data_IF_660505089030
#
_entry.id   IF_660505089030
#
_cell.length_a   1.000
_cell.length_b   1.000
_cell.length_c   1.000
_cell.angle_alpha   90.00
_cell.angle_beta   90.00
_cell.angle_gamma   90.00
#
_symmetry.space_group_name_H-M   'P 1'
#
loop_
_entity.id
_entity.type
_entity.pdbx_description
1 polymer ?
#
# COMPACT_ATOMS: atom_id res chain seq x y z
N UNK A 1 29.84 -21.77 19.65
CA UNK A 1 29.15 -21.42 18.10
C UNK A 1 28.41 -21.03 18.34
N UNK A 2 28.01 -19.56 17.74
CA UNK A 2 27.06 -18.71 17.62
C UNK A 2 26.13 -19.37 16.56
N UNK A 3 24.99 -19.70 17.28
CA UNK A 3 23.57 -20.86 16.79
C UNK A 3 23.14 -19.36 15.64
N UNK A 4 23.49 -19.19 14.66
CA UNK A 4 22.63 -17.84 13.56
C UNK A 4 22.25 -18.60 12.27
N UNK A 5 21.37 -18.36 11.97
CA UNK A 5 20.52 -19.01 11.15
C UNK A 5 21.65 -18.34 10.02
N UNK A 6 22.34 -19.22 8.86
CA UNK A 6 22.75 -18.89 7.67
C UNK A 6 21.11 -18.08 6.97
N UNK A 7 21.83 -17.28 6.79
CA UNK A 7 20.39 -16.33 5.75
C UNK A 7 21.15 -15.91 4.07
N UNK A 8 22.32 -16.39 4.12
CA UNK A 8 23.09 -16.18 2.61
C UNK A 8 24.66 -17.02 2.47
N UNK A 9 25.13 -17.10 1.58
CA UNK A 9 26.59 -17.49 1.58
C UNK A 9 27.10 -16.38 0.54
N UNK A 10 28.35 -16.08 0.64
CA UNK A 10 28.87 -15.32 -0.47
C UNK A 10 30.46 -15.92 -0.45
N UNK A 11 30.63 -16.30 -1.93
CA UNK A 11 31.64 -16.21 -2.68
C UNK A 11 32.93 -15.84 -2.21
N UNK A 12 34.29 -16.26 -2.17
CA UNK A 12 35.80 -15.53 -2.44
C UNK A 12 35.86 -14.77 -3.35
N UNK A 13 35.54 -13.35 -3.23
CA UNK A 13 35.69 -12.42 -4.45
C UNK A 13 34.33 -11.64 -4.56
N UNK A 14 33.49 -12.27 -3.93
CA UNK A 14 32.02 -10.88 -3.99
C UNK A 14 32.32 -10.19 -3.05
N UNK A 15 31.93 -8.78 -4.18
CA UNK A 15 31.91 -7.41 -3.12
C UNK A 15 30.81 -7.17 -2.35
N UNK A 16 30.84 -6.71 -0.92
CA UNK A 16 29.90 -6.67 -0.41
C UNK A 16 29.89 -4.93 -0.09
N UNK A 17 28.97 -4.50 0.60
CA UNK A 17 28.99 -2.74 1.20
C UNK A 17 28.69 -3.43 2.78
N UNK A 18 29.92 -2.76 3.21
CA UNK A 18 30.11 -2.89 4.58
C UNK A 18 29.19 -1.05 5.16
N UNK A 19 28.31 -1.75 6.00
CA UNK A 19 27.55 -0.98 7.50
C UNK A 19 28.45 -0.46 8.42
N UNK A 20 28.95 -1.48 8.91
CA UNK A 20 29.78 -1.08 10.13
C UNK A 20 30.70 -2.39 10.52
N UNK A 21 31.66 -1.80 11.12
CA UNK A 21 32.29 -3.27 11.78
C UNK A 21 32.59 -3.24 13.12
N UNK A 22 32.48 -4.53 13.92
CA UNK A 22 32.59 -4.78 15.50
C UNK A 22 33.20 -5.99 15.87
N UNK A 23 33.93 -5.95 16.73
CA UNK A 23 34.78 -6.95 17.15
C UNK A 23 35.35 -8.13 15.90
N UNK A 24 35.50 -7.73 15.26
CA UNK A 24 36.23 -8.67 13.94
C UNK A 24 35.21 -8.90 12.81
N UNK A 25 33.87 -8.62 12.92
CA UNK A 25 32.60 -8.83 12.03
C UNK A 25 32.30 -7.68 11.51
N UNK A 26 31.69 -8.12 10.31
CA UNK A 26 31.39 -6.60 9.66
C UNK A 26 30.12 -7.30 9.21
N UNK A 27 29.31 -5.88 9.82
CA UNK A 27 27.77 -5.97 8.90
C UNK A 27 27.61 -5.29 7.66
N UNK A 28 27.14 -6.24 6.62
CA UNK A 28 26.75 -6.10 5.00
C UNK A 28 25.52 -5.72 5.10
N UNK A 29 25.33 -4.39 4.06
CA UNK A 29 23.99 -4.36 3.38
C UNK A 29 23.37 -5.77 2.41
N UNK A 30 23.13 -6.76 2.24
CA UNK A 30 22.61 -7.59 1.23
C UNK A 30 21.69 -6.76 0.35
N UNK A 31 21.83 -6.99 -0.10
CA UNK A 31 20.37 -7.52 -1.61
C UNK A 31 19.25 -8.24 -1.02
N UNK A 32 18.28 -8.20 -2.03
CA UNK A 32 17.18 -8.89 -1.62
C UNK A 32 17.73 -10.58 -1.45
N UNK A 33 17.25 -11.39 -0.72
CA UNK A 33 17.55 -13.10 -0.35
C UNK A 33 16.57 -13.66 0.22
N UNK A 34 16.39 -14.55 0.34
CA UNK A 34 15.43 -15.67 0.97
C UNK A 34 15.37 -15.16 2.58
N UNK A 35 13.95 -15.22 2.87
CA UNK A 35 14.13 -14.95 4.25
C UNK A 35 13.98 -16.71 4.99
N UNK A 36 14.95 -16.57 6.22
CA UNK A 36 14.86 -17.62 7.14
C UNK A 36 13.40 -17.86 7.12
N UNK A 37 13.00 -18.98 7.87
CA UNK A 37 11.86 -19.59 8.23
C UNK A 37 11.41 -18.56 9.90
N UNK A 38 12.26 -18.60 10.60
CA UNK A 38 12.09 -17.58 11.91
C UNK A 38 11.56 -16.18 11.57
N UNK A 39 12.37 -15.65 10.10
CA UNK A 39 11.69 -14.61 9.90
C UNK A 39 10.71 -14.21 9.12
N UNK A 40 10.50 -15.71 8.30
CA UNK A 40 8.47 -15.75 7.82
C UNK A 40 8.00 -15.68 9.35
N UNK A 41 8.05 -16.32 10.47
CA UNK A 41 7.55 -16.61 11.14
C UNK A 41 7.26 -15.63 12.16
N UNK A 42 7.89 -14.87 12.16
CA UNK A 42 7.88 -13.45 12.89
C UNK A 42 6.60 -12.23 12.20
N UNK A 43 6.54 -12.43 11.11
CA UNK A 43 5.69 -11.74 9.76
C UNK A 43 4.48 -11.91 10.10
N UNK A 44 4.53 -13.76 9.89
CA UNK A 44 3.21 -14.40 9.65
C UNK A 44 2.98 -14.70 11.10
N UNK A 45 3.00 -14.79 12.10
CA UNK A 45 2.46 -15.21 13.53
C UNK A 45 1.67 -13.82 13.90
N UNK A 46 0.62 -13.97 13.87
CA UNK A 46 -0.95 -12.69 14.14
C UNK A 46 -0.54 -12.34 15.54
N UNK A 47 -0.01 -12.86 16.62
CA UNK A 47 0.61 -12.50 18.24
C UNK A 47 1.54 -12.01 18.31
N UNK A 48 2.22 -11.98 17.05
CA UNK A 48 3.48 -10.50 17.17
C UNK A 48 3.41 -9.53 16.80
N UNK A 49 1.89 -9.23 16.75
CA UNK A 49 1.43 -8.11 16.57
C UNK A 49 0.45 -7.39 17.74
N UNK A 50 1.18 -6.42 18.68
CA UNK A 50 -0.16 -5.06 19.60
C UNK A 50 -0.95 -4.32 18.93
N UNK A 51 -2.28 -4.28 19.48
CA UNK A 51 -2.85 -3.25 19.25
C UNK A 51 -2.54 -2.10 19.57
N UNK A 52 -1.75 -1.88 20.40
CA UNK A 52 -1.16 -0.53 20.92
C UNK A 52 0.27 -0.03 19.90
N UNK A 53 0.13 -1.19 18.91
CA UNK A 53 1.45 -0.95 17.70
C UNK A 53 1.04 -0.54 16.64
N UNK A 54 1.33 0.67 15.89
CA UNK A 54 1.34 0.77 14.15
C UNK A 54 1.04 -0.38 13.41
N UNK A 55 1.95 -1.40 14.01
CA UNK A 55 1.73 -2.66 13.07
C UNK A 55 0.67 -3.65 13.07
N UNK A 56 0.19 -3.33 13.85
CA UNK A 56 -1.28 -4.30 14.01
C UNK A 56 -2.57 -3.36 13.00
N UNK A 57 -2.20 -2.06 12.22
CA UNK A 57 -2.96 -2.10 11.35
C UNK A 57 -2.88 -2.44 10.00
N UNK A 58 -2.14 -3.77 9.73
CA UNK A 58 -2.08 -4.81 8.71
C UNK A 58 -3.43 -5.19 8.94
N UNK A 59 -4.38 -5.54 10.59
CA UNK A 59 -5.26 -6.11 10.26
C UNK A 59 -6.11 -5.23 9.65
N UNK A 60 -5.70 -4.08 9.92
CA UNK A 60 -7.56 -3.05 8.97
C UNK A 60 -8.19 -3.52 8.24
N UNK A 61 -9.47 -3.63 8.34
CA UNK A 61 -10.25 -4.06 7.36
C UNK A 61 -10.52 -3.43 6.48
N UNK A 62 -10.18 -3.30 4.91
CA UNK A 62 -10.01 -2.69 4.16
C UNK A 62 -11.75 -2.58 3.45
N UNK A 63 -12.57 -3.60 3.65
CA UNK A 63 -13.42 -3.46 2.80
C UNK A 63 -14.61 -3.05 3.53
N UNK A 64 -14.31 -1.73 5.22
CA UNK A 64 -15.11 -1.24 5.39
C UNK A 64 -14.80 0.31 5.78
N UNK A 65 -15.92 0.70 5.36
CA UNK A 65 -15.26 2.42 5.63
C UNK A 65 -15.31 2.75 7.29
N UNK A 66 -14.41 4.05 7.25
CA UNK A 66 -13.72 3.98 8.94
C UNK A 66 -15.15 5.53 9.07
N UNK A 67 -15.74 5.85 8.24
CA UNK A 67 -16.61 7.11 9.09
C UNK A 67 -16.09 8.74 8.82
N UNK A 68 -15.02 8.64 8.06
CA UNK A 68 -14.38 9.97 7.60
C UNK A 68 -15.12 11.09 7.65
N UNK A 69 -14.49 12.41 7.70
CA UNK A 69 -15.24 13.70 7.88
C UNK A 69 -13.99 14.29 6.60
N UNK A 70 -15.18 15.00 5.62
CA UNK A 70 -14.47 15.61 4.33
C UNK A 70 -13.37 16.68 4.64
N UNK A 71 -14.10 17.12 5.49
CA UNK A 71 -13.47 18.67 5.85
C UNK A 71 -12.36 18.17 6.75
N UNK A 72 -12.83 17.60 7.52
CA UNK A 72 -11.55 17.22 8.73
C UNK A 72 -9.88 16.34 7.52
N UNK A 73 -10.35 15.58 7.14
CA UNK A 73 -9.71 15.00 5.64
C UNK A 73 -8.73 15.65 4.94
N UNK A 74 -9.62 16.67 4.31
CA UNK A 74 -9.49 18.32 3.26
C UNK A 74 -8.05 18.69 4.16
N UNK A 75 -8.32 19.25 5.66
CA UNK A 75 -7.58 20.15 6.69
C UNK A 75 -6.41 19.55 7.45
N UNK A 76 -6.60 18.35 7.55
CA UNK A 76 -5.04 17.64 7.95
C UNK A 76 -4.44 16.52 7.05
N UNK A 77 -4.97 16.24 6.37
CA UNK A 77 -4.26 15.13 5.35
C UNK A 77 -4.26 15.36 4.23
N UNK A 78 -5.14 16.08 3.38
CA UNK A 78 -4.83 16.00 2.42
C UNK A 78 -4.36 17.87 1.62
N UNK A 79 -4.21 18.54 2.75
CA UNK A 79 -3.79 19.87 2.78
C UNK A 79 -2.76 19.78 2.05
N UNK A 80 -2.17 20.83 1.30
CA UNK A 80 -1.05 20.25 0.39
C UNK A 80 -0.54 19.36 -0.55
N UNK A 81 -1.30 18.64 -0.72
CA UNK A 81 -0.95 17.18 -1.32
C UNK A 81 -1.49 17.36 -2.98
N UNK A 82 -0.84 18.37 -3.39
CA UNK A 82 -0.53 18.82 -4.75
C UNK A 82 -2.55 18.63 -5.41
N UNK A 83 -2.61 18.14 -6.61
CA UNK A 83 -3.99 17.73 -7.15
C UNK A 83 -5.42 17.36 -6.74
N UNK A 84 -4.34 16.11 -5.41
CA UNK A 84 -5.41 15.62 -4.32
C UNK A 84 -5.85 17.15 -3.18
N UNK A 85 -5.45 17.93 -3.03
CA UNK A 85 -6.12 18.91 -2.11
C UNK A 85 -7.36 19.39 -2.36
N UNK A 86 -8.71 19.29 -1.42
CA UNK A 86 -9.50 19.57 -1.80
C UNK A 86 -10.30 18.28 -1.90
N UNK A 87 -9.61 17.30 -2.22
CA UNK A 87 -10.54 16.11 -2.81
C UNK A 87 -10.71 15.10 -1.33
N UNK A 88 -11.19 15.22 -0.36
CA UNK A 88 -12.03 14.44 0.47
C UNK A 88 -13.01 13.54 0.27
N UNK A 89 -14.17 14.64 0.07
CA UNK A 89 -15.02 14.27 -0.32
C UNK A 89 -15.36 12.84 -1.48
N UNK A 90 -14.35 13.15 -2.90
CA UNK A 90 -14.32 11.87 -3.74
C UNK A 90 -13.76 10.83 -3.61
N UNK A 91 -12.64 10.78 -1.95
CA UNK A 91 -12.15 9.39 -1.37
C UNK A 91 -13.58 9.07 -1.16
N UNK A 92 -14.14 9.95 -0.10
CA UNK A 92 -15.24 9.16 1.03
C UNK A 92 -16.54 8.84 -0.41
N UNK A 93 -16.33 9.14 -1.65
CA UNK A 93 -17.77 8.79 -2.61
C UNK A 93 -17.11 7.83 -3.16
N UNK A 94 -15.58 7.43 -3.55
CA UNK A 94 -15.62 6.22 -3.62
C UNK A 94 -15.33 5.08 -3.11
N UNK A 95 -14.77 5.62 -1.68
CA UNK A 95 -14.48 4.35 -0.61
C UNK A 95 -16.41 3.55 -0.33
N UNK A 96 -17.26 4.64 -0.28
CA UNK A 96 -18.49 4.02 -0.39
C UNK A 96 -19.10 3.36 -1.40
N UNK A 97 -18.45 3.73 -2.65
CA UNK A 97 -19.04 3.61 -3.81
C UNK A 97 -18.45 1.54 -3.85
N UNK A 98 -17.85 1.21 -3.36
CA UNK A 98 -16.53 -0.22 -3.64
C UNK A 98 -16.49 -0.45 -2.35
N UNK A 99 -16.96 -0.28 -1.31
CA UNK A 99 -17.18 -0.75 0.36
C UNK A 99 -15.88 -1.17 0.70
N UNK A 100 -14.61 0.37 0.56
CA UNK A 100 -13.40 0.26 0.74
C UNK A 100 -13.02 1.58 1.96
N UNK A 101 -12.42 1.02 2.33
CA UNK A 101 -11.84 2.32 3.89
C UNK A 101 -11.12 3.35 3.05
N UNK A 102 -11.64 4.74 3.48
CA UNK A 102 -11.26 5.61 2.86
C UNK A 102 -9.53 6.19 3.05
N UNK A 103 -9.82 5.77 4.50
CA UNK A 103 -7.91 6.22 4.58
C UNK A 103 -6.92 5.43 4.02
N UNK A 104 -7.14 4.13 3.32
CA UNK A 104 -6.26 3.11 2.77
C UNK A 104 -6.49 4.11 1.24
N UNK A 105 -7.78 4.45 0.56
CA UNK A 105 -7.69 4.39 -0.39
C UNK A 105 -6.72 5.78 -0.70
N UNK A 106 -6.67 7.41 0.10
CA UNK A 106 -6.18 7.89 0.66
C UNK A 106 -4.78 7.94 0.72
N UNK A 107 -4.24 6.87 1.58
CA UNK A 107 -2.93 6.37 1.54
C UNK A 107 -2.34 5.98 0.59
N UNK A 108 -2.90 5.27 -0.16
CA UNK A 108 -2.47 4.87 -1.28
C UNK A 108 -2.25 5.62 -2.19
N UNK A 109 -3.08 6.43 -2.69
CA UNK A 109 -2.88 7.40 -3.52
C UNK A 109 -1.75 8.90 -3.25
N UNK A 110 -1.91 8.78 -2.07
CA UNK A 110 -0.52 9.27 -1.71
C UNK A 110 0.64 8.93 -2.26
N UNK A 111 1.04 7.74 -1.76
CA UNK A 111 1.79 7.03 -2.25
C UNK A 111 2.16 7.17 -4.16
N UNK A 112 1.23 6.44 -4.50
CA UNK A 112 1.15 6.39 -6.28
C UNK A 112 1.55 7.70 -7.27
N UNK A 113 0.87 8.85 -6.50
CA UNK A 113 0.86 9.79 -6.81
C UNK A 113 2.19 10.68 -6.40
N UNK A 114 3.16 10.36 -5.05
CA UNK A 114 4.17 11.72 -4.61
C UNK A 114 3.35 12.56 -4.16
N UNK A 115 2.33 11.98 -3.29
CA UNK A 115 1.36 13.46 -2.64
C UNK A 115 0.93 14.36 -3.41
N UNK A 116 0.21 13.77 -4.86
CA UNK A 116 -0.42 14.51 -5.69
C UNK A 116 0.12 15.35 -6.79
N UNK A 117 1.90 15.06 -6.54
CA UNK A 117 2.40 16.14 -7.62
C UNK A 117 2.84 14.93 -8.95
N UNK A 118 2.99 13.51 -8.60
CA UNK A 118 3.07 12.92 -10.56
C UNK A 118 2.74 13.09 -11.56
N UNK A 119 3.40 12.86 -12.61
CA UNK A 119 2.93 13.86 -14.08
C UNK A 119 1.00 13.32 -14.27
N UNK A 120 1.42 11.85 -13.98
CA UNK A 120 -0.08 10.89 -14.13
C UNK A 120 -1.12 11.79 -13.27
N UNK A 121 -1.08 11.84 -11.87
CA UNK A 121 -1.95 12.58 -11.18
C UNK A 121 -1.96 13.57 -11.68
N UNK A 122 -1.30 14.73 -12.00
CA UNK A 122 -1.70 16.00 -12.52
C UNK A 122 -2.28 16.23 -13.57
N UNK A 123 -2.23 15.03 -14.27
CA UNK A 123 -2.94 14.73 -16.12
C UNK A 123 -2.01 14.98 -17.10
N UNK A 124 -2.53 14.03 -18.16
CA UNK A 124 -1.48 14.09 -19.12
C UNK A 124 -2.54 14.29 -20.36
N UNK A 125 -1.86 14.59 -21.17
CA UNK A 125 -2.88 14.32 -22.67
C UNK A 125 -2.89 13.22 -23.47
N UNK A 126 -3.58 12.49 -23.88
CA UNK A 126 -3.74 11.42 -24.67
C UNK A 126 -5.12 11.12 -25.69
N UNK A 127 -4.89 10.97 -26.84
CA UNK A 127 -5.66 11.39 -27.53
C UNK A 127 -6.56 12.37 -27.70
N UNK A 128 -5.83 13.76 -27.44
CA UNK A 128 -6.38 14.75 -27.56
C UNK A 128 -7.58 14.92 -26.31
N UNK A 129 -7.34 14.60 -25.58
CA UNK A 129 -8.28 14.92 -23.96
C UNK A 129 -6.79 14.54 -23.01
N UNK A 130 -6.88 15.18 -21.92
CA UNK A 130 -6.76 15.55 -20.39
C UNK A 130 -7.19 14.03 -19.17
N UNK A 131 -6.02 13.26 -19.62
CA UNK A 131 -6.65 12.33 -18.06
C UNK A 131 -5.65 12.37 -16.85
N UNK A 132 -6.38 11.50 -15.87
CA UNK A 132 -5.62 11.62 -14.50
C UNK A 132 -5.75 10.02 -14.27
N UNK A 133 -4.71 9.88 -13.48
CA UNK A 133 -4.69 8.42 -12.91
C UNK A 133 -3.39 8.39 -11.56
N UNK A 134 -4.55 8.41 -9.83
CA UNK A 134 -4.24 8.70 -9.18
C UNK A 134 -3.73 7.35 -8.15
N UNK A 135 -3.92 6.40 -8.86
CA UNK A 135 -3.26 5.27 -8.38
C UNK A 135 -2.21 4.22 -8.87
N UNK A 136 -1.85 4.94 -9.98
CA UNK A 136 -0.50 4.37 -10.98
C UNK A 136 -1.21 2.79 -11.90
N UNK A 137 -2.52 3.09 -11.89
CA UNK A 137 -3.37 1.69 -12.70
C UNK A 137 -3.00 1.67 -14.33
N UNK A 138 -2.46 0.55 -14.57
CA UNK A 138 -1.83 0.74 -16.32
C UNK A 138 -0.65 1.35 -16.48
N UNK A 139 0.17 1.86 -15.77
CA UNK A 139 1.59 2.13 -15.77
C UNK A 139 2.56 0.93 -15.57
N UNK A 140 3.05 0.77 -16.81
CA UNK A 140 3.94 -0.26 -17.01
C UNK A 140 5.62 0.02 -16.75
N UNK A 141 6.50 -0.39 -16.49
CA UNK A 141 8.04 0.05 -15.94
C UNK A 141 8.58 0.54 -17.58
N UNK A 142 8.40 -0.24 -18.59
CA UNK A 142 8.81 0.37 -19.97
C UNK A 142 8.21 1.68 -20.47
N UNK A 143 7.27 2.11 -20.06
CA UNK A 143 6.79 3.22 -20.45
C UNK A 143 5.30 3.73 -19.47
N UNK A 144 5.55 4.06 -18.40
CA UNK A 144 4.46 4.25 -17.08
C UNK A 144 3.59 5.49 -17.61
N UNK A 145 4.16 6.62 -18.41
CA UNK A 145 2.81 7.64 -18.75
C UNK A 145 2.48 7.27 -19.69
N UNK A 146 3.14 6.66 -20.72
CA UNK A 146 2.13 5.94 -21.83
C UNK A 146 0.89 5.18 -21.37
N UNK A 147 1.48 4.14 -20.76
CA UNK A 147 0.40 2.82 -20.70
C UNK A 147 -0.74 3.34 -19.15
N UNK A 148 0.29 3.99 -18.26
CA UNK A 148 -1.24 4.98 -17.71
C UNK A 148 -2.36 5.55 -17.88
N UNK A 149 -1.56 6.54 -19.02
CA UNK A 149 -2.45 7.52 -19.67
C UNK A 149 -3.57 6.75 -20.64
N UNK A 150 -3.22 6.16 -21.29
CA UNK A 150 -3.83 5.16 -22.30
C UNK A 150 -5.00 4.47 -21.39
N UNK A 151 -4.82 3.82 -20.55
CA UNK A 151 -5.55 2.99 -19.32
C UNK A 151 -6.49 3.84 -18.95
N UNK A 152 -6.45 5.35 -18.22
CA UNK A 152 -6.57 6.11 -17.64
C UNK A 152 -8.12 7.18 -18.91
N UNK A 153 -7.58 6.82 -20.30
CA UNK A 153 -8.65 7.43 -21.33
C UNK A 153 -9.39 6.36 -21.73
N UNK A 154 -9.42 5.14 -21.13
CA UNK A 154 -9.83 3.76 -22.17
C UNK A 154 -11.26 3.80 -20.55
N UNK A 155 -10.94 4.15 -19.69
CA UNK A 155 -11.50 4.12 -18.46
C UNK A 155 -12.33 5.34 -18.20
N UNK A 156 -12.31 6.47 -18.96
CA UNK A 156 -12.82 7.47 -18.39
C UNK A 156 -12.68 8.57 -17.93
N UNK A 157 -11.36 8.65 -17.35
CA UNK A 157 -10.43 9.12 -16.21
C UNK A 157 -10.24 10.54 -16.34
N UNK A 158 -11.37 11.46 -16.66
CA UNK A 158 -10.86 13.04 -17.85
C UNK A 158 -10.96 14.22 -16.41
N UNK A 159 -11.60 13.33 -14.88
CA UNK A 159 -11.63 14.44 -14.08
C UNK A 159 -10.61 13.40 -12.83
N UNK A 160 -10.09 14.55 -11.62
CA UNK A 160 -9.33 14.05 -10.99
C UNK A 160 -10.36 13.17 -9.88
N UNK A 161 -11.91 13.19 -9.85
CA UNK A 161 -12.61 12.63 -8.91
C UNK A 161 -12.78 11.10 -9.92
N UNK A 162 -12.98 11.43 -11.39
CA UNK A 162 -13.25 10.71 -12.07
C UNK A 162 -12.20 8.75 -11.88
N UNK A 163 -10.86 9.88 -11.88
CA UNK A 163 -9.67 8.91 -11.58
C UNK A 163 -9.48 8.14 -10.27
N UNK A 164 -10.28 8.98 -8.97
CA UNK A 164 -10.35 8.98 -7.63
C UNK A 164 -11.24 7.67 -7.46
N UNK A 165 -12.52 7.74 -8.27
CA UNK A 165 -13.91 6.62 -8.58
C UNK A 165 -13.43 5.39 -9.26
N UNK A 166 -12.56 5.83 -10.52
CA UNK A 166 -12.33 4.67 -11.59
C UNK A 166 -10.90 3.31 -10.71
N UNK A 167 -10.06 4.01 -10.06
CA UNK A 167 -8.97 3.48 -9.14
C UNK A 167 -9.46 2.95 -7.99
N UNK A 168 -10.94 3.15 -7.49
CA UNK A 168 -11.25 2.90 -6.07
C UNK A 168 -12.09 1.05 -6.31
N UNK A 169 -12.76 1.39 -8.16
CA UNK A 169 -13.70 0.12 -8.00
C UNK A 169 -12.39 -0.36 -8.45
N UNK A 170 -11.11 -0.40 -9.38
CA UNK A 170 -10.30 -1.31 -9.82
C UNK A 170 -9.70 -1.89 -8.75
N UNK A 171 -8.93 -1.44 -7.46
CA UNK A 171 -8.76 -1.74 -6.10
C UNK A 171 -10.15 -2.53 -5.61
N UNK A 172 -11.18 -2.05 -5.47
CA UNK A 172 -12.48 -3.08 -4.81
C UNK A 172 -12.22 -4.46 -6.01
N UNK A 173 -12.60 -4.24 -6.94
CA UNK A 173 -12.87 -5.50 -7.73
C UNK A 173 -11.56 -6.75 -7.96
N UNK A 174 -10.10 -5.83 -7.98
CA UNK A 174 -9.26 -6.51 -8.15
C UNK A 174 -8.52 -7.41 -6.86
N UNK A 175 -8.60 -6.96 -5.68
CA UNK A 175 -8.06 -7.19 -4.45
C UNK A 175 -9.20 -7.44 -3.49
N UNK A 176 -9.80 -6.17 -3.05
CA UNK A 176 -10.65 -6.41 -1.56
C UNK A 176 -11.86 -7.29 -1.75
N UNK A 177 -12.74 -7.18 -3.23
CA UNK A 177 -13.48 -7.63 -2.81
C UNK A 177 -13.56 -8.79 -4.16
N UNK A 178 -12.92 -9.42 -4.84
CA UNK A 178 -12.30 -10.52 -5.30
C UNK A 178 -13.11 -11.27 -5.21
N UNK A 179 -13.64 -12.45 -5.81
CA UNK A 179 -14.44 -13.79 -5.26
C UNK A 179 -14.21 -14.80 -4.79
N UNK A 180 -13.09 -15.11 -5.31
CA UNK A 180 -11.73 -15.68 -4.67
C UNK A 180 -10.93 -15.98 -3.61
N UNK A 181 -10.26 -14.78 -3.47
CA UNK A 181 -9.25 -14.18 -2.59
C UNK A 181 -9.80 -13.61 -1.95
N UNK A 182 -10.75 -12.29 -1.55
CA UNK A 182 -11.23 -11.82 -0.47
C UNK A 182 -10.40 -11.52 0.62
N UNK A 183 -9.14 -10.64 -0.27
CA UNK A 183 -8.19 -10.09 0.43
C UNK A 183 -8.26 -8.79 1.16
N UNK A 184 -8.89 -8.83 2.22
CA UNK A 184 -9.51 -7.23 2.69
C UNK A 184 -8.75 -6.77 4.01
N UNK A 185 -7.66 -7.25 4.50
CA UNK A 185 -7.01 -6.75 4.76
C UNK A 185 -5.13 -6.61 4.10
N UNK A 186 -4.24 -5.75 4.61
CA UNK A 186 -2.86 -5.95 4.29
C UNK A 186 -2.22 -7.61 4.62
N UNK A 187 -2.87 -7.61 6.05
CA UNK A 187 -1.82 -9.06 6.18
C UNK A 187 -2.39 -9.84 5.11
N UNK A 188 -3.90 -10.13 4.58
CA UNK A 188 -4.39 -10.84 3.77
C UNK A 188 -3.96 -10.66 2.57
N UNK A 189 -3.53 -9.41 1.78
CA UNK A 189 -3.33 -9.57 0.61
C UNK A 189 -1.18 -9.72 0.73
N UNK A 190 -0.87 -10.02 1.44
CA UNK A 190 0.90 -10.65 1.70
C UNK A 190 0.47 -11.79 1.95
N UNK A 191 -0.21 -12.40 2.99
CA UNK A 191 -0.31 -13.73 3.46
C UNK A 191 -1.46 -14.61 3.10
N UNK A 192 -2.21 -14.50 1.77
CA UNK A 192 -2.80 -15.64 1.26
C UNK A 192 -3.20 -16.61 1.96
N UNK A 193 -4.29 -17.26 2.26
CA UNK A 193 -3.66 -18.89 3.04
C UNK A 193 -3.91 -19.82 1.85
N UNK A 194 -3.86 -19.44 0.59
CA UNK A 194 -3.55 -20.23 -0.37
C UNK A 194 -2.19 -20.27 -1.12
N UNK A 195 -1.61 -18.92 -0.97
CA UNK A 195 -0.07 -18.73 -1.51
C UNK A 195 -0.30 -18.24 -2.91
N UNK A 196 -1.10 -18.23 -3.63
CA UNK A 196 -1.03 -18.18 -5.37
C UNK A 196 -1.78 -16.69 -5.56
N UNK A 197 -1.84 -15.73 -4.52
CA UNK A 197 -2.13 -14.31 -5.20
C UNK A 197 -1.57 -13.45 -3.99
N UNK A 198 0.02 -13.97 -3.74
CA UNK A 198 0.67 -12.46 -2.88
C UNK A 198 0.59 -11.32 -3.64
N UNK A 199 0.36 -10.40 -3.14
CA UNK A 199 0.85 -8.70 -3.82
C UNK A 199 2.31 -8.65 -3.45
N UNK A 200 2.94 -9.14 -2.63
CA UNK A 200 4.47 -8.98 -2.53
C UNK A 200 5.06 -10.05 -2.11
N UNK A 201 6.38 -10.15 -2.69
CA UNK A 201 7.22 -11.19 -2.35
C UNK A 201 8.43 -11.31 -0.84
N UNK A 202 7.95 -9.53 -0.65
CA UNK A 202 8.83 -8.96 0.61
C UNK A 202 8.13 -9.81 1.71
N UNK A 203 8.76 -10.23 2.49
CA UNK A 203 8.02 -10.87 4.05
C UNK A 203 7.64 -9.60 4.97
N UNK A 204 8.19 -8.58 4.86
CA UNK A 204 7.83 -7.13 5.60
C UNK A 204 7.17 -6.38 4.82
N UNK A 205 6.31 -6.91 3.65
CA UNK A 205 5.62 -5.71 3.01
C UNK A 205 4.30 -4.89 3.91
N UNK A 206 3.64 -5.91 4.55
CA UNK A 206 2.74 -5.72 5.57
C UNK A 206 3.28 -4.27 6.49
N UNK A 207 3.92 -4.48 7.08
CA UNK A 207 4.25 -4.44 7.69
C UNK A 207 5.19 -2.92 7.65
N UNK A 208 5.66 -2.70 6.18
CA UNK A 208 6.17 -1.33 5.82
C UNK A 208 5.14 -0.68 5.27
N UNK A 209 3.56 -0.79 5.14
CA UNK A 209 2.88 -0.42 4.29
C UNK A 209 2.04 1.01 5.51
N UNK A 210 2.06 -0.40 7.18
CA UNK A 210 1.02 0.28 7.97
C UNK A 210 1.17 1.67 8.54
N UNK A 211 2.63 2.03 8.70
CA UNK A 211 3.08 2.86 9.41
C UNK A 211 2.72 4.47 8.48
N UNK A 212 2.58 4.39 7.14
CA UNK A 212 2.06 5.87 6.31
C UNK A 212 0.40 5.76 7.11
N UNK A 213 -0.43 4.24 6.89
CA UNK A 213 -1.73 4.35 7.18
C UNK A 213 -2.12 4.76 8.57
N UNK A 214 -1.59 4.53 9.55
CA UNK A 214 -1.24 4.67 11.02
C UNK A 214 -0.90 6.38 11.41
N UNK A 215 0.25 6.33 10.75
CA UNK A 215 0.27 8.20 10.75
C UNK A 215 -0.78 9.25 10.03
N UNK A 216 -1.46 8.77 9.12
CA UNK A 216 -2.55 9.27 8.67
C UNK A 216 -3.69 9.48 9.60
N UNK A 217 -4.40 8.32 10.65
CA UNK A 217 -5.16 7.75 11.79
C UNK A 217 -5.00 8.72 12.63
N UNK A 218 -3.73 9.00 13.21
CA UNK A 218 -3.32 9.71 14.25
C UNK A 218 -3.47 11.08 14.14
N UNK A 219 -3.63 11.72 12.82
CA UNK A 219 -4.17 13.31 12.86
C UNK A 219 -5.83 13.32 12.83
N UNK A 220 -6.78 12.42 12.91
CA UNK A 220 -8.38 12.59 12.54
C UNK A 220 -8.52 12.21 14.39
N UNK A 221 -9.72 13.17 13.96
CA UNK A 221 -10.03 13.03 15.84
C UNK A 221 -11.15 12.29 15.79
N UNK A 222 -11.57 11.65 15.35
CA UNK A 222 -13.37 10.93 15.07
C UNK A 222 -13.50 9.52 13.74
N UNK A 223 -12.78 8.51 13.87
CA UNK A 223 -12.85 7.58 12.96
C UNK A 223 -12.99 6.07 13.81
N UNK A 224 -13.95 5.16 12.99
CA UNK A 224 -14.08 3.54 13.57
C UNK A 224 -13.04 2.80 13.10
N UNK A 225 -11.92 2.11 13.68
CA UNK A 225 -11.33 0.97 12.94
C UNK A 225 -11.52 -0.08 13.15
N UNK A 226 -11.92 -0.74 12.22
CA UNK A 226 -12.51 -2.48 12.22
C UNK A 226 -11.31 -3.38 11.65
N UNK A 227 -11.26 -3.83 12.25
CA UNK A 227 -9.59 -5.36 12.47
C UNK A 227 -10.24 -7.25 12.16
N UNK A 228 -9.49 -7.39 11.33
CA UNK A 228 -9.95 -8.64 11.38
C UNK A 228 -8.25 -9.61 11.20
N UNK A 229 -8.24 -10.26 12.36
CA UNK A 229 -7.21 -10.78 12.97
C UNK A 229 -7.26 -12.40 12.74
N UNK A 230 -6.18 -12.91 12.08
CA UNK A 230 -6.75 -14.50 11.25
C UNK A 230 -6.20 -15.57 12.93
N UNK A 231 -6.76 -16.33 12.71
CA UNK A 231 -6.65 -17.27 13.79
C UNK A 231 -6.16 -18.52 12.87
N UNK A 232 -5.18 -19.28 13.35
CA UNK A 232 -4.11 -20.59 13.11
C UNK A 232 -4.61 -21.18 13.83
N UNK A 233 -5.11 -22.68 13.75
CA UNK A 233 -5.33 -23.58 13.87
C UNK A 233 -4.51 -24.85 13.57
#
# INVERSE_FOLDING_TARGET
>A
MTSGNIIGQLQKGDKVNIISQENGWAKIRMNWRNASRDEVEKYVNPKNFTQDSSAYFQFLKLSQTAGLNAAEVNAKILYNKGILTGKGQAFIDAARAYSINELYLISHSLLETGNGTSELAKGTMFNGKKVYNMYGVGAYDSNPLYYGAKYAYEQGWFTPEAAIMGGAKFIGEKYIHHPTYKQDTLYKMRWSPNALHQYATDVGWAYKQVGRMYGLYVLLDDYTPYYDVPVYR
#
